data_IF_744921975158
#
_entry.id   IF_744921975158
#
_cell.length_a   1.000
_cell.length_b   1.000
_cell.length_c   1.000
_cell.angle_alpha   90.00
_cell.angle_beta   90.00
_cell.angle_gamma   90.00
#
_symmetry.space_group_name_H-M   'P 1'
#
loop_
_entity.id
_entity.type
_entity.pdbx_description
1 polymer ?
#
# COMPACT_ATOMS: atom_id res chain seq x y z
N UNK A 1 -1.51 -1.37 -28.22
CA UNK A 1 -1.74 -1.67 -26.51
C UNK A 1 -2.51 -0.82 -26.08
N UNK A 2 -3.23 -0.71 -25.25
CA UNK A 2 -3.20 0.81 -24.68
C UNK A 2 -2.36 1.17 -23.46
N UNK A 3 -1.74 2.71 -23.96
CA UNK A 3 -0.45 2.89 -23.18
C UNK A 3 -1.33 3.39 -22.32
N UNK A 4 -0.90 3.50 -20.74
CA UNK A 4 -1.62 4.03 -19.46
C UNK A 4 -1.45 5.85 -19.68
N UNK A 5 -0.11 6.39 -20.47
CA UNK A 5 -0.18 7.36 -20.66
C UNK A 5 -1.59 7.86 -21.52
N UNK A 6 -2.47 7.20 -22.41
CA UNK A 6 -3.65 7.56 -23.07
C UNK A 6 -4.56 7.79 -22.12
N UNK A 7 -5.02 6.88 -21.28
CA UNK A 7 -6.40 6.81 -20.55
C UNK A 7 -5.84 7.57 -19.37
N UNK A 8 -4.96 7.26 -18.73
CA UNK A 8 -4.49 7.99 -17.01
C UNK A 8 -3.95 9.23 -17.08
N UNK A 9 -3.29 9.85 -18.12
CA UNK A 9 -2.68 10.74 -18.13
C UNK A 9 -2.91 11.68 -19.54
N UNK A 10 -3.96 11.02 -20.38
CA UNK A 10 -4.51 11.84 -21.48
C UNK A 10 -6.23 12.42 -21.24
N UNK A 11 -6.87 11.37 -20.50
CA UNK A 11 -8.33 11.24 -20.84
C UNK A 11 -8.48 11.54 -18.82
N UNK A 12 -7.43 11.39 -18.06
CA UNK A 12 -7.83 11.32 -16.34
C UNK A 12 -6.94 12.80 -15.82
N UNK A 13 -5.98 13.05 -16.55
CA UNK A 13 -5.29 14.15 -15.96
C UNK A 13 -4.36 13.86 -15.05
N UNK A 14 -4.23 12.43 -14.91
CA UNK A 14 -3.50 12.21 -13.90
C UNK A 14 -2.18 13.26 -14.00
N UNK A 15 -1.36 13.52 -12.92
CA UNK A 15 -0.09 14.22 -12.94
C UNK A 15 1.24 13.70 -11.93
N UNK A 16 0.82 12.42 -11.21
CA UNK A 16 1.51 11.75 -10.39
C UNK A 16 2.21 10.56 -10.74
N UNK A 17 2.65 10.28 -10.30
CA UNK A 17 3.72 8.89 -11.25
C UNK A 17 3.59 7.15 -10.72
N UNK A 18 3.13 6.73 -11.77
CA UNK A 18 2.44 4.86 -11.86
C UNK A 18 3.59 4.38 -11.02
N UNK A 19 3.22 3.45 -10.43
CA UNK A 19 4.31 2.31 -9.54
C UNK A 19 3.77 0.39 -10.01
N UNK A 20 4.14 -0.30 -10.97
CA UNK A 20 3.97 -1.43 -11.20
C UNK A 20 3.33 -2.12 -9.49
N UNK A 21 2.83 -2.69 -9.32
CA UNK A 21 2.41 -3.98 -8.69
C UNK A 21 3.62 -4.91 -8.35
N UNK A 22 3.66 -5.52 -7.05
CA UNK A 22 5.20 -6.32 -6.91
C UNK A 22 5.08 -7.46 -7.80
N UNK A 23 6.66 -6.85 -8.43
CA UNK A 23 6.78 -8.59 -9.48
C UNK A 23 5.89 -8.23 -10.81
N UNK A 24 4.87 -7.21 -11.27
CA UNK A 24 3.96 -7.16 -12.35
C UNK A 24 4.63 -6.14 -13.21
N UNK A 25 6.33 -6.31 -13.36
CA UNK A 25 6.49 -5.41 -14.55
C UNK A 25 7.10 -6.94 -15.37
N UNK A 26 7.03 -6.45 -16.73
CA UNK A 26 7.60 -7.96 -17.39
C UNK A 26 8.57 -7.51 -18.45
N UNK A 27 8.33 -5.84 -18.68
CA UNK A 27 9.73 -5.54 -19.67
C UNK A 27 9.80 -4.11 -20.05
N UNK A 28 10.94 -3.41 -20.41
CA UNK A 28 11.20 -2.15 -20.18
C UNK A 28 10.53 -1.21 -20.83
N UNK A 29 9.79 -1.74 -21.86
CA UNK A 29 8.60 -1.10 -22.89
C UNK A 29 7.47 -0.72 -21.97
N UNK A 30 7.36 -0.93 -20.43
CA UNK A 30 6.19 -0.68 -19.72
C UNK A 30 6.66 0.75 -19.13
N UNK A 31 7.86 1.24 -19.28
CA UNK A 31 8.91 2.80 -19.47
C UNK A 31 7.93 3.67 -20.18
N UNK A 32 7.59 3.13 -21.29
CA UNK A 32 7.28 3.83 -22.67
C UNK A 32 5.50 3.66 -22.47
N UNK A 33 5.05 3.02 -21.94
CA UNK A 33 3.56 2.75 -21.68
C UNK A 33 2.96 3.67 -21.10
N UNK A 34 3.72 4.34 -20.10
CA UNK A 34 3.71 5.14 -18.57
C UNK A 34 4.04 4.87 -17.30
N UNK A 35 4.52 3.85 -17.12
CA UNK A 35 4.71 3.27 -16.16
C UNK A 35 5.86 3.91 -16.06
N UNK A 36 6.36 4.41 -13.87
CA UNK A 36 7.34 5.73 -13.66
C UNK A 36 7.74 4.40 -12.93
N UNK A 37 7.93 3.42 -11.75
CA UNK A 37 8.47 2.96 -10.69
C UNK A 37 8.15 1.48 -10.98
N UNK A 38 9.51 0.77 -10.95
CA UNK A 38 8.70 -1.11 -10.82
C UNK A 38 9.22 -1.40 -9.59
N UNK A 39 7.79 -2.12 -8.87
CA UNK A 39 7.87 -2.54 -7.52
C UNK A 39 8.42 -4.07 -7.46
N UNK A 40 9.22 -4.65 -6.90
CA UNK A 40 10.23 -4.33 -5.69
C UNK A 40 11.32 -2.93 -6.21
N UNK A 41 11.80 -3.32 -7.69
CA UNK A 41 13.23 -2.91 -8.41
C UNK A 41 13.86 -4.07 -7.97
N UNK A 42 15.20 -4.23 -8.36
CA UNK A 42 16.01 -5.11 -8.11
C UNK A 42 16.53 -4.97 -6.67
N UNK A 43 15.89 -6.56 -6.42
CA UNK A 43 16.13 -7.59 -5.20
C UNK A 43 17.03 -8.57 -5.99
N UNK A 44 18.20 -8.72 -5.51
CA UNK A 44 18.89 -10.37 -5.53
C UNK A 44 18.53 -11.85 -4.74
N UNK A 45 17.73 -11.30 -3.75
CA UNK A 45 17.84 -12.39 -2.78
C UNK A 45 16.13 -12.41 -2.24
N UNK A 46 15.03 -12.58 -3.06
CA UNK A 46 13.85 -12.75 -2.74
C UNK A 46 13.69 -14.91 -2.15
N UNK A 47 13.53 -14.94 -1.07
CA UNK A 47 13.30 -16.30 -0.65
C UNK A 47 11.94 -16.21 -1.45
N UNK A 48 12.48 -18.28 -2.17
CA UNK A 48 11.33 -18.77 -2.86
C UNK A 48 10.84 -18.03 -4.47
N UNK A 49 11.81 -16.44 -4.90
CA UNK A 49 11.35 -16.49 -6.30
C UNK A 49 12.93 -16.00 -6.90
N UNK A 50 14.09 -16.22 -6.08
CA UNK A 50 15.71 -15.37 -6.57
C UNK A 50 15.75 -14.33 -7.26
N UNK A 51 16.57 -13.75 -8.00
CA UNK A 51 16.31 -12.49 -8.41
C UNK A 51 15.33 -11.83 -8.97
N UNK A 52 14.55 -10.51 -8.91
CA UNK A 52 13.33 -9.85 -9.46
C UNK A 52 13.90 -8.45 -9.76
N UNK A 53 13.46 -8.10 -10.77
CA UNK A 53 13.67 -6.72 -11.42
C UNK A 53 13.80 -7.26 -12.38
N UNK A 54 13.61 -5.93 -13.26
CA UNK A 54 13.63 -5.59 -14.86
C UNK A 54 14.22 -4.42 -15.46
N UNK A 55 14.33 -3.94 -14.11
CA UNK A 55 15.12 -2.34 -14.61
C UNK A 55 16.81 -2.30 -14.38
N UNK A 56 17.09 -3.67 -14.26
CA UNK A 56 18.88 -3.56 -14.35
C UNK A 56 19.51 -2.69 -14.98
N UNK A 57 20.78 -1.75 -14.10
CA UNK A 57 21.82 -0.95 -14.69
C UNK A 57 22.07 -0.94 -16.37
N UNK A 58 21.66 -2.32 -16.84
CA UNK A 58 22.27 -2.56 -17.85
C UNK A 58 21.20 -2.39 -18.48
N UNK A 59 19.78 -2.92 -18.63
CA UNK A 59 18.57 -2.26 -19.21
C UNK A 59 18.33 -0.96 -19.40
N UNK A 60 18.71 -0.40 -18.15
CA UNK A 60 18.32 1.58 -17.77
C UNK A 60 19.17 1.74 -18.81
N UNK A 61 21.03 1.58 -19.08
CA UNK A 61 21.58 2.27 -20.15
C UNK A 61 20.93 1.96 -21.40
N UNK A 62 20.15 0.89 -21.95
CA UNK A 62 19.34 0.88 -23.04
C UNK A 62 18.48 1.33 -23.83
N UNK A 63 17.73 2.45 -22.71
CA UNK A 63 16.68 3.28 -22.94
C UNK A 63 17.10 4.43 -23.22
N UNK A 64 15.94 5.16 -24.13
CA UNK A 64 16.33 6.73 -24.35
C UNK A 64 16.45 7.41 -23.18
N UNK A 65 17.16 8.37 -22.70
CA UNK A 65 17.59 9.06 -21.24
C UNK A 65 15.55 9.73 -21.10
N UNK A 66 15.12 10.26 -22.05
CA UNK A 66 14.06 10.90 -21.65
C UNK A 66 12.95 10.64 -21.20
N UNK A 67 12.76 8.74 -21.73
CA UNK A 67 11.68 7.91 -21.18
C UNK A 67 12.22 7.78 -19.28
N UNK A 68 13.49 7.59 -19.25
CA UNK A 68 13.89 7.62 -17.66
C UNK A 68 13.53 8.62 -16.98
N UNK A 69 14.18 10.41 -17.54
CA UNK A 69 13.88 11.94 -16.65
C UNK A 69 12.57 11.65 -16.93
N UNK A 70 12.04 11.33 -17.40
CA UNK A 70 10.08 11.82 -17.23
C UNK A 70 9.38 11.05 -15.97
N UNK A 71 10.00 9.56 -16.16
CA UNK A 71 9.54 9.07 -15.01
C UNK A 71 10.19 9.23 -13.39
N UNK A 72 11.30 9.79 -13.46
CA UNK A 72 12.59 10.03 -12.70
C UNK A 72 11.44 11.68 -12.08
N UNK A 73 11.07 12.46 -13.04
CA UNK A 73 10.27 13.70 -12.60
C UNK A 73 9.02 14.04 -11.72
N UNK A 74 8.01 12.45 -12.48
CA UNK A 74 7.28 12.06 -11.70
C UNK A 74 6.92 11.77 -10.27
N UNK A 75 8.02 11.20 -9.63
CA UNK A 75 8.60 10.37 -8.51
C UNK A 75 9.21 11.75 -7.83
N UNK A 76 10.07 12.65 -8.44
CA UNK A 76 10.52 13.51 -7.48
C UNK A 76 9.13 14.48 -7.32
N UNK A 77 8.45 14.80 -8.12
CA UNK A 77 6.99 15.77 -8.03
C UNK A 77 6.48 15.39 -6.88
N UNK A 78 6.36 13.91 -6.28
CA UNK A 78 5.62 13.83 -5.22
C UNK A 78 6.48 14.02 -4.42
N UNK A 79 7.90 13.47 -4.07
CA UNK A 79 8.48 14.22 -3.11
C UNK A 79 8.56 15.63 -2.60
N UNK A 80 8.72 16.51 -3.98
CA UNK A 80 9.09 17.80 -3.59
C UNK A 80 7.52 18.45 -3.29
N UNK A 81 6.43 17.79 -3.55
CA UNK A 81 4.93 18.26 -3.06
C UNK A 81 4.76 17.60 -2.13
N UNK A 82 4.83 16.78 -1.24
CA UNK A 82 4.70 16.56 0.31
C UNK A 82 5.77 17.38 0.79
N UNK A 83 6.88 17.85 0.61
CA UNK A 83 8.22 18.33 1.02
C UNK A 83 9.43 17.54 1.71
N UNK A 84 9.20 16.00 1.29
CA UNK A 84 9.86 15.16 1.87
C UNK A 84 11.32 15.55 1.46
N UNK A 85 11.72 16.76 0.40
CA UNK A 85 13.43 16.89 0.42
C UNK A 85 13.68 17.79 1.41
N UNK A 86 12.70 18.75 2.26
CA UNK A 86 13.14 18.90 3.41
C UNK A 86 12.87 18.50 4.94
N UNK A 87 12.17 17.40 4.66
CA UNK A 87 12.20 17.22 5.71
C UNK A 87 11.74 15.36 5.50
N UNK A 88 12.71 14.17 5.53
CA UNK A 88 12.86 12.81 4.82
C UNK A 88 12.49 12.48 6.44
N UNK A 89 12.14 12.58 7.35
CA UNK A 89 12.13 12.13 8.74
C UNK A 89 13.08 11.03 9.04
N UNK A 90 13.65 10.15 8.17
CA UNK A 90 14.76 9.57 8.50
C UNK A 90 15.65 9.31 7.12
N UNK A 91 16.98 9.16 7.05
CA UNK A 91 17.81 9.36 5.87
C UNK A 91 18.56 7.98 5.30
N UNK A 92 18.02 6.83 5.00
CA UNK A 92 19.06 5.66 4.54
C UNK A 92 20.39 5.80 4.02
N UNK A 93 21.00 4.77 5.05
CA UNK A 93 20.46 3.64 5.54
C UNK A 93 19.88 3.25 6.94
N UNK A 94 19.71 4.77 7.85
CA UNK A 94 19.88 5.00 8.84
C UNK A 94 18.46 4.91 9.41
N UNK A 95 17.29 4.57 8.56
CA UNK A 95 16.04 4.59 8.49
C UNK A 95 15.55 2.81 9.35
N UNK A 96 16.26 2.29 9.73
CA UNK A 96 15.57 0.86 9.57
C UNK A 96 14.66 0.81 11.20
N UNK A 97 15.13 1.85 11.93
CA UNK A 97 14.41 1.55 13.62
C UNK A 97 12.83 1.69 12.62
N UNK A 98 12.74 2.94 12.32
CA UNK A 98 11.18 3.60 11.87
C UNK A 98 10.45 2.35 10.65
N UNK A 99 11.61 2.10 9.23
CA UNK A 99 10.87 1.03 8.77
C UNK A 99 10.58 0.00 9.14
N UNK A 100 11.33 -0.80 10.43
CA UNK A 100 10.74 -2.00 10.73
C UNK A 100 10.13 -1.96 12.21
N UNK A 101 9.86 -0.56 12.84
CA UNK A 101 8.78 -0.05 13.92
C UNK A 101 7.70 -0.94 13.98
N UNK A 102 7.30 -1.45 14.90
CA UNK A 102 6.07 -2.20 15.43
C UNK A 102 5.39 -1.26 15.56
N UNK A 103 4.29 -1.32 14.33
CA UNK A 103 2.64 -0.40 14.23
C UNK A 103 1.83 -1.29 15.13
N UNK A 104 2.02 -2.02 16.15
CA UNK A 104 1.09 -2.80 16.81
C UNK A 104 0.81 -2.26 18.24
N UNK A 105 2.19 -2.12 18.99
CA UNK A 105 2.27 -1.06 20.55
C UNK A 105 1.80 -0.01 20.24
N UNK A 106 0.58 0.02 22.00
CA UNK A 106 0.05 1.12 22.41
C UNK A 106 0.78 2.02 22.06
N UNK A 107 2.40 2.25 22.27
CA UNK A 107 3.07 3.42 21.98
C UNK A 107 2.92 4.37 20.73
N UNK A 108 2.45 3.39 19.78
CA UNK A 108 2.85 3.49 18.11
C UNK A 108 1.63 3.82 17.31
N UNK A 109 0.60 2.92 18.44
CA UNK A 109 -0.98 3.22 17.47
C UNK A 109 -1.43 4.53 18.11
N UNK A 110 -1.31 4.36 19.35
CA UNK A 110 -2.28 5.55 20.23
C UNK A 110 -3.85 5.23 20.45
N UNK A 111 -4.27 6.11 21.45
CA UNK A 111 -5.52 5.94 21.52
C UNK A 111 -6.66 6.33 20.23
N UNK A 112 -5.92 7.36 19.47
CA UNK A 112 -6.98 7.55 18.35
C UNK A 112 -6.72 6.87 17.14
N UNK A 113 -6.09 5.84 17.16
CA UNK A 113 -6.16 4.85 16.27
C UNK A 113 -7.34 3.99 16.15
N UNK A 114 -6.90 3.52 17.54
CA UNK A 114 -7.85 2.73 17.92
C UNK A 114 -9.54 3.26 18.35
N UNK A 115 -9.44 4.76 18.53
CA UNK A 115 -10.94 5.28 18.50
C UNK A 115 -11.44 5.24 16.66
N UNK A 116 -10.58 5.40 16.02
CA UNK A 116 -11.21 5.35 14.46
C UNK A 116 -11.27 3.93 13.61
N UNK A 117 -10.41 2.95 14.21
CA UNK A 117 -10.65 1.70 14.16
C UNK A 117 -11.91 1.24 14.82
N UNK A 118 -12.58 1.29 15.65
CA UNK A 118 -13.61 0.75 16.54
C UNK A 118 -14.70 1.61 15.89
N UNK A 119 -15.00 3.08 15.28
CA UNK A 119 -15.77 3.76 14.91
C UNK A 119 -16.04 2.83 13.54
N UNK A 120 -14.85 2.79 12.69
CA UNK A 120 -14.87 2.56 11.28
C UNK A 120 -15.61 0.81 10.98
N UNK A 121 -15.15 0.01 12.04
CA UNK A 121 -15.71 -0.83 12.26
C UNK A 121 -16.90 -1.45 13.02
N UNK A 122 -17.80 -0.79 13.99
CA UNK A 122 -18.94 -0.12 13.92
C UNK A 122 -20.16 0.36 13.08
N UNK A 123 -19.38 1.28 11.84
CA UNK A 123 -20.25 1.48 11.33
C UNK A 123 -20.51 1.08 10.29
N UNK A 124 -19.61 -0.05 9.56
CA UNK A 124 -19.13 -1.41 8.34
C UNK A 124 -20.61 -1.97 8.86
N UNK A 125 -20.71 -2.47 9.74
CA UNK A 125 -21.47 -3.59 10.71
C UNK A 125 -23.12 -3.52 9.24
N UNK A 126 -23.74 -4.34 9.02
CA UNK A 126 -23.94 -4.28 7.87
C UNK A 126 -25.30 -5.48 8.66
N UNK A 127 -26.48 -5.09 9.32
CA UNK A 127 -27.62 -6.38 9.43
C UNK A 127 -28.41 -6.47 8.55
N UNK A 128 -27.83 -7.70 7.96
CA UNK A 128 -28.58 -8.66 7.12
C UNK A 128 -30.19 -8.86 7.53
N UNK A 129 -30.43 -9.45 8.54
CA UNK A 129 -31.56 -10.02 9.29
C UNK A 129 -31.69 -9.51 10.62
N UNK A 130 -32.94 -8.78 10.80
CA UNK A 130 -33.70 -8.71 12.51
C UNK A 130 -35.06 -8.96 12.47
N UNK A 131 -35.09 -10.08 12.22
CA UNK A 131 -36.91 -10.66 12.79
C UNK A 131 -37.09 -10.44 13.76
N UNK A 132 -38.62 -10.58 14.31
CA UNK A 132 -38.72 -10.03 15.69
C UNK A 132 -38.61 -8.79 16.23
N UNK A 133 -37.74 -7.80 15.52
CA UNK A 133 -36.63 -6.89 16.63
C UNK A 133 -35.70 -7.63 17.43
N UNK A 134 -35.04 -8.71 17.23
CA UNK A 134 -34.17 -9.72 18.25
C UNK A 134 -32.99 -8.68 18.88
N UNK A 135 -32.77 -8.27 17.88
CA UNK A 135 -31.32 -6.75 17.98
C UNK A 135 -32.10 -5.68 18.32
N UNK A 136 -31.70 -4.98 19.39
CA UNK A 136 -30.72 -4.83 20.21
C UNK A 136 -31.10 -5.51 21.44
N UNK A 137 -30.10 -6.60 21.42
CA UNK A 137 -29.75 -7.49 22.57
C UNK A 137 -30.47 -6.83 24.15
N UNK A 138 -31.40 -7.13 25.15
CA UNK A 138 -31.71 -6.19 25.71
C UNK A 138 -31.41 -7.22 27.18
N UNK A 139 -30.45 -6.08 27.98
CA UNK A 139 -29.56 -6.81 29.00
C UNK A 139 -30.34 -7.50 30.10
N UNK A 140 -31.77 -6.43 30.32
CA UNK A 140 -32.76 -6.94 31.51
C UNK A 140 -33.33 -8.74 31.44
N UNK A 141 -33.56 -8.75 30.06
CA UNK A 141 -33.63 -10.11 29.83
C UNK A 141 -32.88 -11.54 29.31
N UNK A 142 -31.86 -10.84 28.74
CA UNK A 142 -30.97 -12.57 28.50
C UNK A 142 -29.96 -12.03 29.47
N UNK A 143 -30.36 -13.15 30.27
CA UNK A 143 -29.04 -13.16 31.52
C UNK A 143 -28.41 -14.57 31.36
N UNK A 144 -28.37 -14.91 30.62
CA UNK A 144 -27.27 -16.16 29.96
C UNK A 144 -27.04 -16.02 28.33
N UNK A 145 -25.52 -15.86 27.86
CA UNK A 145 -24.96 -16.16 26.50
C UNK A 145 -24.49 -17.05 26.22
N UNK A 146 -24.37 -17.52 24.82
CA UNK A 146 -22.94 -18.62 24.44
C UNK A 146 -22.78 -18.10 23.17
N UNK A 147 -21.41 -17.40 23.42
CA UNK A 147 -20.58 -17.46 22.52
C UNK A 147 -20.12 -18.69 21.46
N UNK A 148 -20.66 -19.18 20.68
CA UNK A 148 -19.68 -19.88 19.05
C UNK A 148 -19.08 -19.46 18.28
N UNK A 149 -17.53 -19.28 18.28
CA UNK A 149 -17.07 -18.41 17.44
C UNK A 149 -16.17 -19.34 16.83
N UNK A 150 -16.32 -19.66 15.70
CA UNK A 150 -14.99 -20.22 14.64
C UNK A 150 -14.68 -19.04 13.79
N UNK A 151 -13.46 -18.41 14.54
CA UNK A 151 -12.31 -17.81 14.06
C UNK A 151 -10.85 -18.00 13.62
N UNK A 152 -10.44 -18.11 12.95
CA UNK A 152 -8.96 -19.31 12.57
C UNK A 152 -8.23 -17.67 13.41
N UNK A 153 -8.47 -17.98 14.93
CA UNK A 153 -7.22 -17.11 15.76
C UNK A 153 -5.36 -17.59 15.47
N UNK A 154 -4.79 -17.35 14.51
CA UNK A 154 -3.38 -17.18 14.73
C UNK A 154 -2.78 -16.30 15.88
N UNK A 155 -3.00 -16.94 16.73
CA UNK A 155 -2.02 -16.23 18.19
C UNK A 155 -0.17 -16.10 17.29
N UNK A 156 0.19 -15.32 17.49
CA UNK A 156 1.53 -14.71 17.47
C UNK A 156 1.79 -14.74 18.56
N UNK A 157 2.83 -15.51 19.32
CA UNK A 157 3.23 -15.11 20.43
C UNK A 157 4.20 -14.32 20.75
#
# INVERSE_FOLDING_TARGET
MAAIWMDLRGKMGFSGFVMSDWTAMHSKDALQAGLDQEQPGMIKKVPVVGEVGVLADSVIKTLDRSVVENAAVHVLTAIFRLRLDQDMGCTPPNCTQELMSDQTKATTRGERHEDIALRAATSSIVLLKNGNSLLPLDKGKVHRSVLLVYIAVQWSA
#
